data_IF_693653046144
#
_entry.id   IF_693653046144
#
_cell.length_a   1.000
_cell.length_b   1.000
_cell.length_c   1.000
_cell.angle_alpha   90.00
_cell.angle_beta   90.00
_cell.angle_gamma   90.00
#
_symmetry.space_group_name_H-M   'P 1'
#
loop_
_entity.id
_entity.type
_entity.pdbx_description
1 polymer ?
#
# COMPACT_ATOMS: atom_id res chain seq x y z
N UNK A 1 50.34 -27.49 2.89
CA UNK A 1 49.25 -27.52 2.48
C UNK A 1 48.49 -25.60 2.61
N UNK A 2 48.49 -25.01 1.71
CA UNK A 2 49.29 -23.64 2.27
C UNK A 2 47.83 -22.79 2.03
N UNK A 3 48.12 -21.92 3.11
CA UNK A 3 46.94 -21.10 3.63
C UNK A 3 46.90 -19.66 2.74
N UNK A 4 47.50 -20.45 1.12
CA UNK A 4 47.13 -19.01 0.04
C UNK A 4 45.72 -19.17 -0.35
N UNK A 5 45.41 -20.65 -0.55
CA UNK A 5 44.03 -21.24 -1.21
C UNK A 5 42.59 -20.49 -0.78
N UNK A 6 42.87 -19.46 0.70
CA UNK A 6 41.71 -19.03 0.71
C UNK A 6 41.50 -17.35 0.67
N UNK A 7 42.13 -17.02 -0.17
CA UNK A 7 42.55 -15.83 -0.50
C UNK A 7 42.22 -15.50 -1.80
N UNK A 8 41.79 -16.61 -2.61
CA UNK A 8 41.27 -16.38 -3.91
C UNK A 8 40.03 -16.17 -4.57
N UNK A 9 38.82 -15.99 -3.35
CA UNK A 9 37.79 -15.81 -3.44
C UNK A 9 37.74 -14.07 -3.36
N UNK A 10 38.31 -13.04 -2.52
CA UNK A 10 38.08 -11.89 -2.39
C UNK A 10 38.72 -11.00 -3.45
N UNK A 11 37.72 -10.81 -4.26
CA UNK A 11 37.63 -9.79 -5.23
C UNK A 11 37.57 -8.48 -4.05
N UNK A 12 38.58 -7.87 -3.67
CA UNK A 12 39.20 -6.59 -2.84
C UNK A 12 38.11 -5.95 -3.10
N UNK A 13 37.08 -5.84 -1.78
CA UNK A 13 35.98 -5.39 -1.03
C UNK A 13 37.37 -3.54 -1.31
N UNK A 14 36.14 -2.55 -1.93
CA UNK A 14 36.53 -1.24 -2.41
C UNK A 14 35.75 -0.61 -1.12
N UNK A 15 36.60 -0.69 0.30
CA UNK A 15 35.69 -0.07 1.02
C UNK A 15 35.17 1.25 1.11
N UNK A 16 36.06 2.32 0.00
CA UNK A 16 35.18 3.36 -0.49
C UNK A 16 34.83 3.69 -1.46
N UNK A 17 34.37 2.77 -2.53
CA UNK A 17 33.08 2.56 -3.28
C UNK A 17 32.10 1.93 -2.95
N UNK A 18 32.02 1.14 -1.79
CA UNK A 18 30.73 0.33 -0.74
C UNK A 18 30.69 1.40 0.08
N UNK A 19 31.00 2.35 0.75
CA UNK A 19 30.94 4.07 1.30
C UNK A 19 30.11 4.78 0.73
N UNK A 20 30.78 5.02 -0.55
CA UNK A 20 30.25 6.30 -1.75
C UNK A 20 28.77 5.95 -2.18
N UNK A 21 28.60 4.03 -2.18
CA UNK A 21 27.39 3.69 -2.94
C UNK A 21 26.38 3.60 -1.58
N UNK A 22 26.67 3.31 0.02
CA UNK A 22 25.71 3.26 0.95
C UNK A 22 25.17 4.74 1.25
N UNK A 23 25.55 5.29 0.88
CA UNK A 23 25.65 6.81 1.36
C UNK A 23 24.52 7.48 0.07
N UNK A 24 25.40 7.21 -1.23
CA UNK A 24 23.70 7.49 -1.77
C UNK A 24 22.68 6.83 -2.37
N UNK A 25 22.71 5.12 -1.49
CA UNK A 25 20.99 4.83 -1.59
C UNK A 25 20.54 5.26 -0.32
N UNK A 26 21.13 5.43 0.75
CA UNK A 26 20.76 6.05 1.71
C UNK A 26 19.88 7.66 1.11
N UNK A 27 21.03 8.69 0.76
CA UNK A 27 20.32 10.09 -0.15
C UNK A 27 19.42 9.48 -0.47
N UNK A 28 19.27 8.78 -1.60
CA UNK A 28 17.66 7.97 -2.53
C UNK A 28 16.84 7.55 -2.06
N UNK A 29 16.97 6.91 -0.60
CA UNK A 29 15.87 6.79 -0.16
C UNK A 29 15.12 7.20 0.73
N UNK A 30 16.15 8.24 1.22
CA UNK A 30 15.29 9.37 2.12
C UNK A 30 14.40 10.02 1.12
N UNK A 31 15.55 11.02 -0.06
CA UNK A 31 14.55 11.73 -1.47
C UNK A 31 12.90 10.76 -1.72
N UNK A 32 13.23 9.75 -1.78
CA UNK A 32 11.86 8.80 -2.61
C UNK A 32 11.14 8.66 -1.60
N UNK A 33 11.06 8.58 -0.27
CA UNK A 33 10.69 8.56 1.17
C UNK A 33 9.66 9.98 1.02
N UNK A 34 10.52 11.03 1.25
CA UNK A 34 9.82 12.48 0.96
C UNK A 34 9.41 12.76 -0.28
N UNK A 35 9.33 12.62 -1.30
CA UNK A 35 8.67 12.60 -2.63
C UNK A 35 7.55 11.90 -2.55
N UNK A 36 7.68 10.69 -1.70
CA UNK A 36 6.37 9.37 -1.71
C UNK A 36 5.37 10.42 -0.74
N UNK A 37 5.89 10.73 0.27
CA UNK A 37 4.88 11.41 1.24
C UNK A 37 4.11 13.02 0.42
N UNK A 38 5.06 13.29 -0.15
CA UNK A 38 4.58 14.94 -0.60
C UNK A 38 3.34 14.47 -1.89
N UNK A 39 3.42 13.02 -2.19
CA UNK A 39 2.51 12.80 -3.48
C UNK A 39 1.26 12.36 -2.62
N UNK A 40 1.09 11.98 -1.58
CA UNK A 40 0.04 11.55 -0.89
C UNK A 40 -0.45 12.48 -0.32
N UNK A 41 0.44 14.10 0.12
CA UNK A 41 -0.06 15.37 0.63
C UNK A 41 -0.64 16.06 -0.69
N UNK A 42 -0.75 16.12 -2.07
CA UNK A 42 -1.37 16.53 -2.86
C UNK A 42 -2.26 16.36 -3.00
N UNK A 43 -3.24 15.31 -2.37
CA UNK A 43 -4.03 14.45 -2.75
C UNK A 43 -5.02 15.52 -2.40
N UNK A 44 -6.56 16.07 -3.07
CA UNK A 44 -7.62 17.27 -2.41
C UNK A 44 -8.59 15.93 -1.45
N UNK A 45 -8.26 15.93 -0.39
CA UNK A 45 -8.75 14.96 0.96
C UNK A 45 -8.88 16.14 2.09
N UNK A 46 -9.54 16.14 2.63
CA UNK A 46 -9.16 16.69 4.34
C UNK A 46 -9.18 15.65 4.84
N UNK A 47 -7.74 16.44 6.10
CA UNK A 47 -7.16 14.85 7.55
C UNK A 47 -6.11 14.26 6.80
N UNK A 48 -5.58 14.33 5.52
CA UNK A 48 -4.80 13.25 5.08
C UNK A 48 -3.66 12.90 5.78
N UNK A 49 -3.26 13.52 7.15
CA UNK A 49 -2.64 13.21 8.05
C UNK A 49 -2.84 11.41 8.38
N UNK A 50 -3.87 11.45 8.34
CA UNK A 50 -4.97 10.17 9.27
C UNK A 50 -4.65 9.11 8.53
N UNK A 51 -3.92 9.09 6.81
CA UNK A 51 -3.35 7.89 5.84
C UNK A 51 -1.55 7.90 6.35
N UNK A 52 -1.25 8.86 6.76
CA UNK A 52 0.34 8.63 7.08
C UNK A 52 0.51 8.67 8.87
N UNK A 53 -0.29 7.69 9.32
CA UNK A 53 0.13 7.53 10.83
C UNK A 53 0.29 6.13 10.94
N UNK A 54 1.59 5.64 12.02
CA UNK A 54 2.70 4.72 12.21
C UNK A 54 1.42 3.60 12.14
N UNK A 55 0.20 3.39 13.08
CA UNK A 55 -0.75 2.58 13.21
C UNK A 55 -1.52 2.34 11.78
N UNK A 56 -1.51 3.01 10.91
CA UNK A 56 -2.32 3.13 9.88
C UNK A 56 -1.66 4.14 8.60
N UNK A 57 -1.17 3.58 8.12
CA UNK A 57 -0.35 4.50 6.75
C UNK A 57 -0.88 3.45 5.71
N UNK A 58 -1.08 4.11 4.44
CA UNK A 58 -0.85 4.51 2.64
C UNK A 58 0.50 4.89 2.12
N UNK A 59 1.10 3.70 1.54
CA UNK A 59 1.93 4.00 0.53
C UNK A 59 1.34 4.61 -0.71
N UNK A 60 2.47 4.97 -1.51
CA UNK A 60 2.45 5.46 -3.16
C UNK A 60 2.42 3.77 -3.62
N UNK A 61 2.90 3.07 -3.23
CA UNK A 61 2.84 1.58 -3.70
C UNK A 61 1.63 0.59 -3.59
N UNK A 62 0.53 0.93 -2.80
CA UNK A 62 -0.66 0.64 -2.21
C UNK A 62 -1.76 1.21 -3.04
N UNK A 63 -1.59 2.40 -3.16
CA UNK A 63 -2.28 3.36 -3.87
C UNK A 63 -1.98 3.14 -5.50
N UNK A 64 -0.53 2.76 -5.94
CA UNK A 64 -1.07 2.07 -7.40
C UNK A 64 -1.45 0.48 -7.46
N UNK A 65 -1.48 -0.22 -6.68
CA UNK A 65 -1.93 -1.12 -6.51
C UNK A 65 -3.37 -1.21 -6.99
N UNK A 66 -3.61 -0.29 -5.51
CA UNK A 66 -5.62 -0.25 -5.82
C UNK A 66 -5.80 0.28 -7.20
N UNK A 67 -5.29 1.42 -7.99
CA UNK A 67 -5.40 2.06 -8.75
C UNK A 67 -5.53 0.89 -10.29
N UNK A 68 -4.23 0.08 -10.01
CA UNK A 68 -4.11 -0.45 -11.33
C UNK A 68 -4.76 -2.07 -11.02
N UNK A 69 -5.33 -2.56 -9.86
CA UNK A 69 -6.05 -3.61 -9.42
C UNK A 69 -7.74 -3.58 -9.90
N UNK A 70 -8.25 -2.01 -9.24
CA UNK A 70 -9.12 -2.15 -8.69
C UNK A 70 -10.06 -0.90 -9.03
N UNK A 71 -9.30 0.00 -9.80
CA UNK A 71 -10.16 1.01 -10.80
C UNK A 71 -10.34 1.42 -11.75
N UNK A 72 -11.47 1.15 -12.33
CA UNK A 72 -12.22 0.73 -13.48
C UNK A 72 -11.64 1.57 -14.56
N UNK A 73 -11.24 2.74 -14.39
CA UNK A 73 -10.24 3.57 -15.18
C UNK A 73 -9.23 2.74 -16.14
N UNK A 74 -8.73 1.94 -15.24
CA UNK A 74 -7.24 1.12 -15.71
C UNK A 74 -7.65 -0.11 -15.58
N UNK A 75 -8.01 -0.71 -17.08
CA UNK A 75 -8.48 -2.15 -17.11
C UNK A 75 -7.51 -2.97 -17.40
N UNK A 76 -6.58 -2.99 -16.33
CA UNK A 76 -5.87 -4.47 -16.41
C UNK A 76 -6.21 -5.58 -15.51
N UNK A 77 -7.05 -5.88 -15.03
CA UNK A 77 -7.86 -6.86 -14.54
C UNK A 77 -9.45 -7.38 -13.95
N UNK A 78 -9.89 -7.92 -15.33
CA UNK A 78 -11.22 -7.75 -15.86
C UNK A 78 -11.84 -8.93 -14.64
N UNK A 79 -11.40 -9.82 -13.90
CA UNK A 79 -11.84 -10.78 -13.18
C UNK A 79 -11.61 -10.33 -11.67
N UNK A 80 -11.07 -8.82 -11.09
CA UNK A 80 -11.40 -8.76 -9.92
C UNK A 80 -12.32 -7.48 -9.16
N UNK A 81 -12.39 -7.33 -7.93
CA UNK A 81 -13.55 -6.17 -7.48
C UNK A 81 -12.56 -4.77 -8.19
N UNK A 82 -14.14 -3.91 -8.59
CA UNK A 82 -13.62 -2.64 -9.49
C UNK A 82 -14.30 -1.40 -8.76
N UNK A 83 -13.64 -0.43 -7.99
CA UNK A 83 -14.62 1.28 -7.97
C UNK A 83 -14.99 1.77 -8.96
N UNK A 84 -16.07 2.26 -8.79
CA UNK A 84 -16.61 3.31 -9.82
C UNK A 84 -16.68 4.40 -9.38
N UNK A 85 -16.29 4.78 -8.38
CA UNK A 85 -15.96 6.33 -7.60
C UNK A 85 -14.73 6.85 -8.13
N UNK A 86 -14.56 8.16 -7.87
CA UNK A 86 -13.67 8.94 -8.13
C UNK A 86 -12.27 8.35 -7.16
N UNK A 87 -11.31 8.26 -7.81
CA UNK A 87 -10.24 8.10 -6.69
C UNK A 87 -9.80 8.76 -5.41
N UNK A 88 -10.30 10.05 -5.34
CA UNK A 88 -10.26 11.17 -4.07
C UNK A 88 -11.30 10.58 -3.22
N UNK A 89 -12.78 9.95 -3.74
CA UNK A 89 -13.39 9.27 -3.07
C UNK A 89 -13.34 8.08 -2.11
N UNK A 90 -12.39 7.21 -2.89
CA UNK A 90 -11.78 5.50 -2.64
C UNK A 90 -10.91 6.12 -1.34
N UNK A 91 -10.07 7.16 -1.47
CA UNK A 91 -9.35 7.25 -1.06
C UNK A 91 -9.67 8.27 0.82
N UNK A 92 -10.66 8.82 0.25
CA UNK A 92 -11.41 9.62 1.43
C UNK A 92 -12.28 8.27 2.28
N UNK A 93 -12.80 7.14 1.79
CA UNK A 93 -13.06 5.70 2.19
C UNK A 93 -12.00 5.11 3.17
N UNK A 94 -10.89 5.12 2.52
CA UNK A 94 -9.90 4.11 2.91
C UNK A 94 -9.68 5.19 4.20
N UNK A 95 -9.32 6.56 4.44
CA UNK A 95 -9.12 7.29 5.37
C UNK A 95 -9.93 7.63 6.44
N UNK A 96 -11.46 7.41 6.01
CA UNK A 96 -12.69 7.04 7.11
C UNK A 96 -12.64 5.83 7.52
N UNK A 97 -12.23 4.79 7.26
CA UNK A 97 -12.32 3.31 7.78
C UNK A 97 -11.04 3.09 9.36
N UNK A 98 -10.18 4.27 9.26
CA UNK A 98 -9.27 4.38 10.56
C UNK A 98 -10.36 4.18 12.02
N UNK A 99 -10.96 4.89 12.12
CA UNK A 99 -12.38 4.73 13.10
C UNK A 99 -13.34 3.46 13.24
N UNK A 100 -12.58 2.23 12.35
CA UNK A 100 -13.54 1.18 12.60
C UNK A 100 -12.40 0.08 13.64
N UNK A 101 -13.28 -1.06 13.80
CA UNK A 101 -12.61 -2.15 14.79
C UNK A 101 -11.80 -2.94 13.42
N UNK A 102 -10.69 -3.41 14.14
CA UNK A 102 -9.93 -4.66 13.29
C UNK A 102 -10.29 -5.81 13.39
N UNK A 103 -10.32 -6.60 12.61
CA UNK A 103 -11.00 -7.85 12.28
C UNK A 103 -9.79 -8.59 11.76
N UNK A 104 -9.15 -9.57 12.42
CA UNK A 104 -8.21 -10.44 12.13
C UNK A 104 -8.59 -11.88 11.24
N UNK A 105 -7.87 -11.63 10.09
CA UNK A 105 -8.10 -12.83 9.18
C UNK A 105 -7.09 -13.82 9.05
N UNK A 106 -8.33 -15.01 8.97
CA UNK A 106 -7.62 -16.25 9.47
C UNK A 106 -6.22 -16.57 8.85
N UNK A 107 -5.32 -17.42 9.14
CA UNK A 107 -4.30 -17.53 8.29
C UNK A 107 -3.35 -16.83 8.15
N UNK A 108 -3.28 -16.12 8.68
CA UNK A 108 -2.16 -14.54 8.27
C UNK A 108 -2.14 -13.41 9.53
N UNK A 109 -1.20 -12.53 9.34
CA UNK A 109 -0.86 -11.65 9.99
C UNK A 109 -1.29 -10.34 9.87
N UNK A 110 -2.38 -10.61 9.03
CA UNK A 110 -2.98 -9.33 8.46
C UNK A 110 -4.44 -9.20 8.94
N UNK A 111 -5.06 -7.74 9.01
CA UNK A 111 -5.95 -7.35 9.87
C UNK A 111 -7.06 -6.75 8.70
N UNK A 112 -8.25 -6.89 8.99
CA UNK A 112 -9.47 -6.31 8.06
C UNK A 112 -10.46 -5.44 8.86
N UNK A 113 -10.48 -4.19 7.75
CA UNK A 113 -11.36 -3.45 7.87
C UNK A 113 -12.73 -2.82 7.06
N UNK A 114 -13.70 -2.96 7.31
CA UNK A 114 -14.71 -2.94 7.14
C UNK A 114 -16.10 -1.33 7.44
N UNK A 115 -15.97 -0.90 6.14
CA UNK A 115 -16.16 0.11 6.27
C UNK A 115 -17.84 -0.09 4.96
N UNK A 116 -19.30 0.53 5.40
CA UNK A 116 -20.51 0.81 4.89
C UNK A 116 -20.34 1.89 4.56
N UNK A 117 -20.70 2.17 3.13
CA UNK A 117 -21.29 3.59 2.44
C UNK A 117 -22.60 3.78 2.15
N UNK A 118 -23.04 4.81 1.86
CA UNK A 118 -24.39 5.27 1.74
C UNK A 118 -25.18 4.79 0.39
N UNK A 119 -24.09 4.71 -0.65
CA UNK A 119 -24.26 4.78 -2.28
C UNK A 119 -23.21 3.34 -2.93
N UNK A 120 -23.51 2.55 -3.68
CA UNK A 120 -22.56 2.00 -4.34
C UNK A 120 -21.50 2.60 -5.19
N UNK A 121 -20.52 2.19 -4.10
CA UNK A 121 -18.96 2.61 -4.79
C UNK A 121 -18.26 1.87 -5.60
N UNK A 122 -19.09 0.56 -5.85
CA UNK A 122 -18.29 -0.33 -7.19
C UNK A 122 -19.26 -1.59 -7.42
N UNK A 123 -18.42 -2.40 -7.96
CA UNK A 123 -18.88 -3.72 -8.39
C UNK A 123 -17.86 -4.55 -7.14
N UNK A 124 -18.36 -5.95 -6.77
CA UNK A 124 -17.29 -6.66 -6.60
C UNK A 124 -17.00 -7.86 -7.07
N UNK A 125 -16.36 -8.71 -6.78
CA UNK A 125 -15.23 -10.11 -7.31
C UNK A 125 -16.36 -10.95 -8.39
N UNK A 126 -17.82 -10.99 -7.90
CA UNK A 126 -19.22 -11.39 -8.43
C UNK A 126 -19.48 -10.26 -9.25
N UNK A 127 -18.95 -9.28 -9.72
CA UNK A 127 -20.03 -8.15 -10.61
C UNK A 127 -21.64 -8.11 -9.71
N UNK A 128 -21.03 -7.62 -8.45
CA UNK A 128 -22.96 -7.18 -8.27
C UNK A 128 -22.20 -5.76 -7.82
N UNK A 129 -23.33 -4.47 -7.27
CA UNK A 129 -23.21 -3.59 -7.31
C UNK A 129 -22.93 -3.73 -5.23
N UNK A 130 -21.88 -2.79 -5.12
CA UNK A 130 -21.67 -3.14 -3.84
C UNK A 130 -21.43 -1.49 -3.27
N UNK A 131 -21.56 -1.33 -1.58
CA UNK A 131 -21.54 -0.39 -1.13
C UNK A 131 -20.66 -0.14 0.47
N UNK A 132 -19.94 -1.73 0.78
CA UNK A 132 -19.18 -1.90 1.37
C UNK A 132 -17.22 -1.82 0.77
N UNK A 133 -16.41 -1.41 1.87
CA UNK A 133 -15.11 -0.98 1.20
C UNK A 133 -14.38 -2.00 2.31
N UNK A 134 -13.77 -3.04 1.60
CA UNK A 134 -12.37 -3.86 2.60
C UNK A 134 -11.02 -2.98 2.60
N UNK A 135 -11.10 -3.38 3.70
CA UNK A 135 -9.31 -2.57 3.86
C UNK A 135 -8.65 -3.26 4.50
N UNK A 136 -7.85 -3.94 3.84
CA UNK A 136 -6.14 -5.41 4.27
C UNK A 136 -5.25 -4.51 5.02
N UNK A 137 -4.79 -4.53 6.20
CA UNK A 137 -3.31 -3.91 6.94
C UNK A 137 -2.89 -5.38 7.45
N UNK A 138 -1.32 -4.94 7.10
CA UNK A 138 -0.64 -5.92 7.69
C UNK A 138 -0.45 -5.13 9.40
N UNK A 139 -0.01 -6.45 10.74
CA UNK A 139 0.22 -6.17 11.71
C UNK A 139 1.19 -5.14 12.53
N UNK A 140 1.62 -3.99 11.24
CA UNK A 140 2.56 -3.27 11.78
C UNK A 140 1.31 -1.66 11.24
N UNK A 141 0.22 -1.97 11.10
CA UNK A 141 -0.81 -1.03 10.12
C UNK A 141 -0.28 -0.15 8.77
N UNK A 142 0.33 -1.60 8.02
CA UNK A 142 0.35 -1.03 6.51
C UNK A 142 -0.38 -1.30 5.52
N UNK A 143 -1.10 -0.32 5.36
CA UNK A 143 -2.55 -0.95 4.10
C UNK A 143 -2.08 -1.84 3.15
N UNK A 144 -2.05 -2.97 3.05
CA UNK A 144 -1.91 -3.69 1.92
C UNK A 144 -2.86 -3.56 1.03
N UNK A 145 -4.05 -3.29 0.37
CA UNK A 145 -4.88 -3.09 -0.35
C UNK A 145 -6.64 -2.98 0.00
N UNK A 146 -7.39 -2.55 -0.77
CA UNK A 146 -8.29 -2.15 -0.58
C UNK A 146 -9.47 -2.09 -1.85
N UNK A 147 -10.85 -2.80 -1.42
CA UNK A 147 -11.93 -3.27 -2.61
C UNK A 147 -13.24 -3.03 -2.31
N UNK A 148 -13.73 -3.37 -3.13
CA UNK A 148 -15.60 -3.28 -2.99
C UNK A 148 -15.98 -4.93 -3.01
N UNK A 149 -16.50 -4.70 -1.36
CA UNK A 149 -17.03 -6.11 -1.43
C UNK A 149 -18.44 -6.31 -0.81
N UNK A 150 -19.09 -7.58 -0.53
CA UNK A 150 -20.35 -7.71 -0.19
C UNK A 150 -20.07 -7.77 1.20
N UNK A 151 -20.93 -7.38 2.20
CA UNK A 151 -21.40 -7.90 3.56
C UNK A 151 -21.87 -9.08 3.82
N UNK A 152 -21.11 -9.87 4.03
CA UNK A 152 -22.15 -11.42 4.36
C UNK A 152 -22.08 -10.92 5.26
#
# INVERSE_FOLDING_TARGET
MDVQDQIAGAHLFNEEEWLKLVLLLSDTQVWLTELSATAIMQLPLRNKKKLLRKTYFLTVSCVAHILERHYYKVPRYPATAKFTIPVVEILSHIRNAFDQPLIPVPGSTNHLRILQTDHVIGFNRNQLPSKTIEIISDGGGKILTAYPAINN
#
